data_IF_927939593097
#
_entry.id   IF_927939593097
#
_cell.length_a   1.000
_cell.length_b   1.000
_cell.length_c   1.000
_cell.angle_alpha   90.00
_cell.angle_beta   90.00
_cell.angle_gamma   90.00
#
_symmetry.space_group_name_H-M   'P 1'
#
loop_
_entity.id
_entity.type
_entity.pdbx_description
1 polymer ?
#
# COMPACT_ATOMS: atom_id res chain seq x y z
N UNK A 1 11.71 4.71 -35.74
CA UNK A 1 11.04 4.98 -34.44
C UNK A 1 12.05 4.98 -33.01
N UNK A 2 12.07 6.25 -32.80
CA UNK A 2 12.93 6.57 -31.76
C UNK A 2 12.46 7.64 -30.58
N UNK A 3 10.83 7.37 -30.12
CA UNK A 3 9.91 7.69 -28.94
C UNK A 3 10.74 8.32 -28.07
N UNK A 4 11.29 9.03 -27.22
CA UNK A 4 11.74 9.38 -25.69
C UNK A 4 13.11 9.47 -25.58
N UNK A 5 13.99 9.64 -26.77
CA UNK A 5 14.84 10.35 -26.24
C UNK A 5 14.89 12.36 -25.97
N UNK A 6 15.63 12.28 -24.80
CA UNK A 6 15.70 13.61 -24.73
C UNK A 6 14.30 14.13 -24.05
N UNK A 7 13.35 13.60 -23.06
CA UNK A 7 12.25 14.34 -22.33
C UNK A 7 12.00 13.52 -21.14
N UNK A 8 11.68 14.00 -20.38
CA UNK A 8 11.03 13.60 -18.68
C UNK A 8 10.87 12.28 -18.55
N UNK A 9 11.25 11.33 -19.45
CA UNK A 9 10.52 10.03 -19.21
C UNK A 9 11.88 8.98 -19.48
N UNK A 10 13.29 9.17 -19.04
CA UNK A 10 14.06 8.18 -18.87
C UNK A 10 15.46 8.54 -18.08
N UNK A 11 14.30 8.90 -16.43
CA UNK A 11 15.29 9.61 -15.33
C UNK A 11 17.34 8.82 -15.10
N UNK A 12 17.33 7.86 -16.04
CA UNK A 12 18.28 7.40 -15.91
C UNK A 12 19.34 7.01 -17.29
N UNK A 13 18.89 7.47 -18.58
CA UNK A 13 19.37 7.33 -19.20
C UNK A 13 19.75 6.71 -19.85
N UNK A 14 18.73 5.38 -19.75
CA UNK A 14 19.59 3.73 -19.84
C UNK A 14 18.75 3.59 -21.13
N UNK A 15 19.22 2.52 -21.86
CA UNK A 15 18.34 1.97 -23.28
C UNK A 15 17.04 1.32 -22.95
N UNK A 16 15.95 1.92 -22.87
CA UNK A 16 14.91 0.81 -22.63
C UNK A 16 14.66 0.02 -23.34
N UNK A 17 14.99 -1.22 -23.37
CA UNK A 17 14.17 -2.27 -24.38
C UNK A 17 13.14 -2.64 -23.63
N UNK A 18 11.97 -2.67 -24.37
CA UNK A 18 10.72 -3.45 -24.23
C UNK A 18 10.64 -5.09 -23.75
N UNK A 19 10.32 -5.71 -22.54
CA UNK A 19 10.11 -6.85 -22.53
C UNK A 19 9.36 -7.39 -22.86
N UNK A 20 8.80 -8.55 -23.24
CA UNK A 20 7.78 -9.46 -24.08
C UNK A 20 7.60 -10.17 -23.04
N UNK A 21 7.57 -9.81 -21.86
CA UNK A 21 6.77 -10.64 -20.55
C UNK A 21 6.44 -9.32 -19.49
N UNK A 22 6.74 -7.86 -20.29
CA UNK A 22 5.95 -7.13 -19.47
C UNK A 22 6.84 -6.28 -18.04
N UNK A 23 8.20 -7.04 -18.10
CA UNK A 23 8.94 -6.35 -16.57
C UNK A 23 9.66 -5.44 -17.20
N UNK A 24 10.08 -4.43 -15.82
CA UNK A 24 10.84 -3.64 -16.19
C UNK A 24 12.21 -3.79 -17.19
N UNK A 25 13.13 -2.92 -17.75
CA UNK A 25 14.21 -3.61 -18.07
C UNK A 25 15.44 -3.43 -17.23
N UNK A 26 15.88 -4.39 -18.02
CA UNK A 26 17.35 -4.90 -16.86
C UNK A 26 18.28 -4.17 -16.73
N UNK A 27 18.40 -2.93 -17.31
CA UNK A 27 18.94 -1.51 -17.45
C UNK A 27 18.69 -0.29 -16.40
N UNK A 28 17.30 -0.54 -16.55
CA UNK A 28 16.73 0.36 -15.47
C UNK A 28 16.54 -0.53 -14.18
N UNK A 29 16.67 -1.75 -13.55
CA UNK A 29 16.36 -2.34 -12.65
C UNK A 29 17.79 -2.32 -11.90
N UNK A 30 19.21 -2.26 -12.49
CA UNK A 30 20.37 -2.38 -12.25
C UNK A 30 20.81 -0.78 -11.76
N UNK A 31 19.99 0.34 -12.36
CA UNK A 31 20.30 1.41 -11.85
C UNK A 31 19.55 1.94 -10.74
N UNK A 32 18.39 1.26 -10.76
CA UNK A 32 17.65 1.10 -9.22
C UNK A 32 18.50 0.86 -8.23
N UNK A 33 18.97 -0.54 -8.22
CA UNK A 33 20.00 -1.05 -7.18
C UNK A 33 21.60 -0.31 -6.71
N UNK A 34 22.03 0.35 -7.88
CA UNK A 34 23.24 0.97 -7.71
C UNK A 34 22.81 1.92 -7.43
N UNK A 35 21.76 3.28 -7.03
CA UNK A 35 21.10 3.90 -6.42
C UNK A 35 21.10 4.25 -4.78
N UNK A 36 20.40 2.38 -4.71
CA UNK A 36 20.41 2.59 -3.52
C UNK A 36 21.90 2.17 -2.57
N UNK A 37 22.75 2.02 -3.40
CA UNK A 37 24.13 1.99 -2.85
C UNK A 37 24.79 3.31 -2.67
N UNK A 38 23.96 4.07 -3.57
CA UNK A 38 24.91 5.45 -2.93
C UNK A 38 24.77 6.24 -1.87
N UNK A 39 25.59 7.13 -0.75
CA UNK A 39 25.75 8.11 -0.24
C UNK A 39 24.98 9.18 -0.63
N UNK A 40 24.22 9.88 0.00
CA UNK A 40 23.69 11.37 -1.16
C UNK A 40 23.47 11.98 0.53
N UNK A 41 23.32 13.39 0.21
CA UNK A 41 23.07 14.91 1.00
C UNK A 41 21.55 14.44 0.73
N UNK A 42 20.77 15.11 1.99
CA UNK A 42 19.27 14.65 1.98
C UNK A 42 18.71 15.60 0.81
N UNK A 43 19.26 16.46 0.11
CA UNK A 43 18.39 17.50 -0.93
C UNK A 43 19.10 16.93 -2.43
N UNK A 44 20.17 15.45 -2.59
CA UNK A 44 20.12 15.13 -3.72
C UNK A 44 19.18 14.51 -4.93
N UNK A 45 19.41 14.88 -5.59
CA UNK A 45 18.04 14.47 -7.46
C UNK A 45 17.96 13.13 -7.05
N UNK A 46 19.17 12.27 -6.81
CA UNK A 46 19.31 10.83 -7.01
C UNK A 46 18.04 10.26 -6.14
N UNK A 47 18.02 10.81 -4.52
CA UNK A 47 16.89 10.76 -4.11
C UNK A 47 15.70 10.59 -4.67
N UNK A 48 15.23 11.99 -5.09
CA UNK A 48 13.92 12.18 -5.23
C UNK A 48 13.86 11.08 -6.42
N UNK A 49 14.78 10.76 -7.51
CA UNK A 49 14.60 9.57 -8.47
C UNK A 49 14.64 8.67 -7.86
N UNK A 50 14.81 7.92 -6.81
CA UNK A 50 14.88 6.62 -6.19
C UNK A 50 13.20 6.30 -5.66
N UNK A 51 13.12 7.64 -4.86
CA UNK A 51 11.41 7.31 -4.62
C UNK A 51 10.59 7.34 -5.41
N UNK A 52 10.50 8.26 -6.80
CA UNK A 52 9.95 8.02 -7.60
C UNK A 52 9.67 6.85 -8.67
N UNK A 53 10.67 6.45 -9.08
CA UNK A 53 10.88 5.68 -10.20
C UNK A 53 11.51 3.83 -9.74
N UNK A 54 12.19 3.90 -8.75
CA UNK A 54 12.76 2.68 -7.92
C UNK A 54 11.91 2.24 -7.03
N UNK A 55 11.12 2.71 -5.95
CA UNK A 55 9.91 2.78 -4.69
C UNK A 55 8.77 2.60 -5.26
N UNK A 56 8.14 1.75 -4.75
CA UNK A 56 6.63 1.76 -4.76
C UNK A 56 6.41 2.61 -3.55
N UNK A 57 4.72 3.03 -3.55
CA UNK A 57 4.22 3.63 -2.57
C UNK A 57 4.19 2.82 -1.16
N UNK A 58 4.38 3.16 -0.11
CA UNK A 58 4.23 2.49 1.19
C UNK A 58 2.71 2.42 0.93
N UNK A 59 2.05 1.89 1.43
CA UNK A 59 0.61 1.10 1.97
C UNK A 59 0.52 0.63 3.36
N UNK A 60 -0.83 1.04 3.78
CA UNK A 60 -1.05 0.71 5.10
C UNK A 60 -1.22 -0.77 5.00
N UNK A 61 -1.25 -1.48 3.83
CA UNK A 61 -1.07 -3.12 3.84
C UNK A 61 0.20 -3.23 4.29
N UNK A 62 1.48 -2.67 3.98
CA UNK A 62 2.44 -3.04 4.40
C UNK A 62 2.83 -2.82 5.56
N UNK A 63 2.50 -1.75 6.77
CA UNK A 63 2.01 -1.56 8.07
C UNK A 63 1.62 -2.39 9.16
N UNK A 64 -0.01 -3.39 8.01
CA UNK A 64 -0.32 -4.34 9.00
C UNK A 64 0.43 -5.85 8.25
N UNK A 65 1.12 -5.92 7.40
CA UNK A 65 2.14 -6.79 7.07
C UNK A 65 3.21 -7.29 8.43
N UNK A 66 3.95 -5.87 8.57
CA UNK A 66 4.97 -5.85 9.48
C UNK A 66 4.06 -5.85 10.88
N UNK A 67 3.22 -5.82 10.76
CA UNK A 67 2.31 -6.24 12.29
C UNK A 67 1.88 -7.77 12.54
N UNK A 68 2.15 -8.75 11.39
CA UNK A 68 2.16 -9.81 11.24
C UNK A 68 0.63 -10.05 11.12
N UNK A 69 0.05 -8.98 10.56
CA UNK A 69 -1.36 -8.91 9.66
C UNK A 69 -1.87 -8.68 8.50
N UNK A 70 -2.95 -9.64 7.98
CA UNK A 70 -3.08 -9.63 6.88
C UNK A 70 -4.90 -9.43 6.87
N UNK A 71 -5.34 -8.78 5.63
CA UNK A 71 -6.75 -8.21 5.09
C UNK A 71 -7.53 -10.00 5.85
N UNK A 72 -8.83 -9.35 6.19
CA UNK A 72 -9.97 -10.23 6.60
C UNK A 72 -10.71 -10.81 5.54
N UNK A 73 -10.70 -12.29 5.67
CA UNK A 73 -10.89 -13.57 4.50
C UNK A 73 -12.85 -13.41 4.81
N UNK A 74 -13.58 -14.50 4.58
CA UNK A 74 -14.95 -14.35 3.98
C UNK A 74 -15.82 -14.35 5.32
N UNK A 75 -14.93 -15.69 6.35
CA UNK A 75 -15.26 -15.81 7.62
C UNK A 75 -15.27 -15.07 9.05
N UNK A 76 -13.98 -13.92 8.70
CA UNK A 76 -13.47 -13.31 9.75
C UNK A 76 -14.81 -12.15 9.93
N UNK A 77 -15.42 -11.71 8.60
CA UNK A 77 -16.00 -10.47 8.65
C UNK A 77 -16.80 -10.00 9.86
N UNK A 78 -17.86 -11.39 10.35
CA UNK A 78 -18.89 -10.97 11.25
C UNK A 78 -17.90 -10.29 12.55
N UNK A 79 -17.02 -10.61 13.29
CA UNK A 79 -16.28 -10.74 14.21
C UNK A 79 -15.50 -9.27 14.03
N UNK A 80 -15.35 -8.74 13.11
CA UNK A 80 -14.75 -7.84 12.86
C UNK A 80 -15.78 -6.22 12.74
N UNK A 81 -16.81 -6.49 11.93
CA UNK A 81 -18.02 -6.05 11.86
C UNK A 81 -18.86 -6.08 13.53
N UNK A 82 -18.86 -6.94 14.44
CA UNK A 82 -19.00 -6.77 15.22
C UNK A 82 -18.15 -6.12 16.48
N UNK A 83 -17.11 -6.37 16.59
CA UNK A 83 -16.01 -5.09 17.09
C UNK A 83 -16.29 -3.31 16.70
N UNK A 84 -16.28 -3.40 15.02
CA UNK A 84 -16.75 -2.06 14.61
C UNK A 84 -17.52 -1.26 14.91
N UNK A 85 -18.91 -2.51 15.40
CA UNK A 85 -19.97 -1.90 15.45
C UNK A 85 -20.72 -1.58 17.38
N UNK A 86 -20.04 -2.28 17.78
CA UNK A 86 -19.26 -1.70 19.46
C UNK A 86 -18.92 -0.90 20.08
N UNK A 87 -17.94 -0.64 19.14
CA UNK A 87 -16.87 0.64 19.36
C UNK A 87 -17.45 1.95 20.10
N UNK A 88 -17.22 2.55 20.39
CA UNK A 88 -17.81 4.21 20.63
C UNK A 88 -17.76 5.29 19.38
N UNK A 89 -16.59 4.76 18.17
CA UNK A 89 -16.64 5.40 16.77
C UNK A 89 -17.27 4.82 15.91
N UNK A 90 -17.86 5.82 14.77
CA UNK A 90 -18.86 5.24 13.63
C UNK A 90 -18.27 6.43 12.65
N UNK A 91 -16.87 6.39 12.29
CA UNK A 91 -16.08 6.88 11.87
C UNK A 91 -16.18 6.69 10.45
N UNK A 92 -16.72 5.76 9.87
CA UNK A 92 -17.56 5.69 8.49
C UNK A 92 -18.30 5.71 8.07
N UNK A 93 -19.37 5.84 10.07
CA UNK A 93 -21.00 6.11 8.95
C UNK A 93 -21.78 5.27 9.00
N UNK A 94 -21.85 3.61 9.72
CA UNK A 94 -22.02 2.34 9.07
C UNK A 94 -23.37 2.27 10.08
N UNK A 95 -23.13 2.34 10.94
CA UNK A 95 -23.88 1.87 12.17
C UNK A 95 -25.49 2.07 11.85
N UNK A 96 -25.99 3.08 11.47
CA UNK A 96 -27.21 4.04 11.42
C UNK A 96 -28.18 2.83 10.38
N UNK A 97 -28.90 1.97 11.07
CA UNK A 97 -30.14 1.24 11.12
C UNK A 97 -29.43 -0.44 10.86
N UNK A 98 -28.34 -0.37 11.16
CA UNK A 98 -27.78 -1.91 11.49
C UNK A 98 -27.82 -2.10 12.77
N UNK A 99 -26.95 -3.21 13.07
CA UNK A 99 -27.00 -4.34 14.43
C UNK A 99 -25.82 -4.68 14.32
N UNK A 100 -25.45 -5.56 15.60
CA UNK A 100 -23.73 -5.90 15.62
C UNK A 100 -23.76 -7.30 14.80
N UNK A 101 -25.02 -7.77 14.32
CA UNK A 101 -24.98 -8.91 14.03
C UNK A 101 -25.58 -8.84 12.62
N UNK A 102 -25.80 -7.54 11.85
CA UNK A 102 -26.12 -7.14 10.55
C UNK A 102 -25.03 -6.09 10.15
N UNK A 103 -24.02 -6.90 9.71
CA UNK A 103 -23.36 -6.10 8.79
C UNK A 103 -23.37 -5.21 7.74
N UNK A 104 -23.24 -3.57 7.83
CA UNK A 104 -23.38 -2.62 6.37
C UNK A 104 -22.58 -3.48 5.72
N UNK A 105 -23.14 -3.37 4.42
CA UNK A 105 -22.53 -3.74 2.85
C UNK A 105 -21.57 -2.94 2.43
N UNK A 106 -21.21 -1.66 3.11
CA UNK A 106 -20.21 -1.11 2.62
C UNK A 106 -18.71 -1.13 3.69
N UNK A 107 -19.22 -1.82 4.68
CA UNK A 107 -17.68 -2.29 5.39
C UNK A 107 -16.71 -3.01 5.26
N UNK A 108 -17.14 -4.48 4.61
CA UNK A 108 -15.65 -4.57 3.14
C UNK A 108 -15.44 -4.21 2.56
N UNK A 109 -16.15 -3.28 1.50
CA UNK A 109 -15.53 -1.91 1.12
C UNK A 109 -14.78 -1.11 1.82
N UNK A 110 -15.12 -0.47 2.82
CA UNK A 110 -13.84 0.50 3.24
C UNK A 110 -12.98 0.12 4.00
N UNK A 111 -13.39 -1.27 4.27
CA UNK A 111 -11.82 -2.16 4.88
C UNK A 111 -10.54 -2.17 3.68
N UNK A 112 -11.10 -2.77 2.24
CA UNK A 112 -10.73 -2.32 1.35
C UNK A 112 -9.76 -1.31 0.69
N UNK A 113 -10.32 -0.46 0.95
CA UNK A 113 -9.92 1.07 0.50
C UNK A 113 -9.07 1.55 1.79
N UNK A 114 -9.27 1.33 2.67
CA UNK A 114 -7.98 1.29 3.84
C UNK A 114 -6.85 0.73 3.66
N UNK A 115 -6.99 -0.36 3.14
CA UNK A 115 -5.82 -1.39 2.90
C UNK A 115 -4.80 -0.87 2.25
N UNK A 116 -5.41 -0.19 0.64
CA UNK A 116 -5.32 0.32 0.02
C UNK A 116 -4.39 1.92 -0.32
N UNK A 117 -5.13 2.49 1.15
CA UNK A 117 -3.96 4.08 1.40
C UNK A 117 -2.98 4.27 1.05
N UNK A 118 -2.49 4.61 0.20
CA UNK A 118 -1.11 5.01 0.00
C UNK A 118 -0.41 5.93 1.00
N UNK A 119 0.44 5.80 1.82
CA UNK A 119 1.22 6.83 3.30
C UNK A 119 2.27 5.83 3.84
N UNK A 120 3.23 6.72 3.94
CA UNK A 120 4.48 6.56 4.60
C UNK A 120 4.54 7.13 6.10
N UNK A 121 3.81 7.72 6.70
CA UNK A 121 3.07 8.15 8.08
C UNK A 121 2.64 6.70 8.72
N UNK A 122 3.62 6.21 9.74
CA UNK A 122 3.09 4.93 10.50
C UNK A 122 1.90 5.44 11.50
N UNK A 123 1.26 7.04 11.60
CA UNK A 123 0.42 7.33 12.57
C UNK A 123 -0.73 7.63 11.88
N UNK A 124 -0.65 7.14 10.47
CA UNK A 124 -1.58 7.46 9.96
C UNK A 124 -3.14 6.37 9.99
N UNK A 125 -4.73 7.23 10.08
CA UNK A 125 -5.43 6.68 11.23
C UNK A 125 -5.99 5.20 10.56
N UNK A 126 -5.89 4.74 9.10
CA UNK A 126 -5.90 3.82 8.43
C UNK A 126 -5.04 2.74 8.76
N UNK A 127 -3.85 2.96 9.45
CA UNK A 127 -3.17 1.75 10.19
C UNK A 127 -4.30 0.92 10.91
N UNK A 128 -4.84 1.89 11.86
CA UNK A 128 -5.09 1.74 13.26
C UNK A 128 -6.73 1.19 12.81
N UNK A 129 -7.04 1.72 11.66
CA UNK A 129 -8.85 1.27 11.47
C UNK A 129 -8.41 -0.37 10.65
N UNK A 130 -7.54 -0.24 10.15
CA UNK A 130 -7.19 -1.64 9.25
C UNK A 130 -6.56 -2.94 10.73
N UNK A 131 -5.82 -2.31 11.52
CA UNK A 131 -5.11 -3.23 12.52
C UNK A 131 -6.34 -3.84 12.95
N UNK A 132 -7.45 -2.79 14.02
CA UNK A 132 -8.48 -2.90 14.44
C UNK A 132 -9.53 -3.79 14.08
N UNK A 133 -9.70 -3.02 12.24
CA UNK A 133 -11.25 -3.45 12.54
C UNK A 133 -11.47 -4.38 11.07
N UNK A 134 -10.45 -4.56 10.07
CA UNK A 134 -10.60 -4.74 9.02
C UNK A 134 -9.47 -6.48 8.78
N UNK A 135 -8.96 -6.58 9.66
CA UNK A 135 -7.08 -7.53 9.78
C UNK A 135 -7.12 -8.70 10.53
N UNK A 136 -6.91 -10.15 10.56
CA UNK A 136 -6.52 -10.98 11.22
C UNK A 136 -5.42 -10.87 10.94
N UNK A 137 -4.79 -12.02 12.00
CA UNK A 137 -3.64 -12.45 12.51
C UNK A 137 -3.25 -13.52 10.82
N UNK A 138 -2.13 -13.68 10.42
CA UNK A 138 -0.96 -14.24 9.49
C UNK A 138 -1.39 -15.64 10.30
N UNK A 139 -1.66 -16.75 9.51
CA UNK A 139 -1.31 -18.55 9.72
C UNK A 139 0.26 -18.32 10.29
N UNK A 140 0.49 -18.85 11.40
CA UNK A 140 1.94 -19.47 11.41
C UNK A 140 1.49 -21.00 11.19
N UNK A 141 2.66 -20.83 9.97
CA UNK A 141 3.30 -21.85 9.02
C UNK A 141 3.76 -23.09 10.20
#
# INVERSE_FOLDING_TARGET
MAAHVGTRKNPFSVTLTVSENGNAPVPFMEKCEALFKEKVVVDDEKYDQVLEYCTRDTLVSDFAWTSGKQLAGDGDWNGLWKKYFESSDDFWNLKSGQSATSMNNNFKTKCSGEFNVKTGDMNHPSIARVINYCSKDIPKS
#
